data_IF_330634945719
#
_entry.id   IF_330634945719
#
_cell.length_a   1.000
_cell.length_b   1.000
_cell.length_c   1.000
_cell.angle_alpha   90.00
_cell.angle_beta   90.00
_cell.angle_gamma   90.00
#
_symmetry.space_group_name_H-M   'P 1'
#
loop_
_entity.id
_entity.type
_entity.pdbx_description
1 polymer ?
#
# COMPACT_ATOMS: atom_id res chain seq x y z
N UNK A 1 -66.47 -67.20 -28.33
CA UNK A 1 -66.19 -65.82 -29.20
C UNK A 1 -64.74 -64.93 -28.32
N UNK A 2 -64.32 -64.51 -29.59
CA UNK A 2 -63.36 -64.07 -29.46
C UNK A 2 -63.49 -62.03 -29.10
N UNK A 3 -63.01 -61.63 -28.61
CA UNK A 3 -62.88 -59.83 -28.25
C UNK A 3 -61.58 -59.54 -29.16
N UNK A 4 -61.98 -58.56 -29.95
CA UNK A 4 -61.14 -57.54 -30.86
C UNK A 4 -60.22 -56.17 -30.05
N UNK A 5 -59.26 -56.29 -29.62
CA UNK A 5 -58.54 -55.50 -28.99
C UNK A 5 -58.02 -54.34 -30.10
N UNK A 6 -58.82 -53.11 -30.10
CA UNK A 6 -57.73 -52.35 -31.45
C UNK A 6 -56.84 -51.30 -30.57
N UNK A 7 -55.87 -51.76 -31.29
CA UNK A 7 -54.76 -50.79 -30.85
C UNK A 7 -54.55 -49.25 -31.59
N UNK A 8 -54.75 -48.18 -30.45
CA UNK A 8 -54.48 -46.62 -31.08
C UNK A 8 -53.37 -46.44 -31.40
N UNK A 9 -52.79 -45.87 -32.27
CA UNK A 9 -51.17 -45.43 -32.76
C UNK A 9 -51.07 -44.03 -31.86
N UNK A 10 -50.54 -43.28 -31.27
CA UNK A 10 -50.04 -42.45 -30.73
C UNK A 10 -49.02 -41.72 -31.72
N UNK A 11 -49.24 -40.77 -32.64
CA UNK A 11 -48.08 -39.47 -32.95
C UNK A 11 -47.24 -39.09 -32.24
N UNK A 12 -46.18 -39.15 -31.43
CA UNK A 12 -45.62 -38.16 -31.04
C UNK A 12 -44.65 -37.13 -32.37
N UNK A 13 -45.02 -35.96 -32.33
CA UNK A 13 -43.91 -35.05 -33.31
C UNK A 13 -43.55 -34.85 -31.91
N UNK A 14 -41.93 -34.86 -32.56
CA UNK A 14 -41.13 -34.29 -32.24
C UNK A 14 -40.46 -32.51 -32.56
N UNK A 15 -41.40 -31.60 -31.70
CA UNK A 15 -40.78 -30.27 -32.40
C UNK A 15 -38.94 -29.85 -31.89
N UNK A 16 -38.20 -30.33 -32.97
CA UNK A 16 -37.00 -29.54 -32.55
C UNK A 16 -36.57 -27.73 -33.06
N UNK A 17 -36.15 -27.86 -30.95
CA UNK A 17 -35.75 -25.84 -31.13
C UNK A 17 -34.47 -26.09 -31.56
N UNK A 18 -34.46 -25.38 -32.90
CA UNK A 18 -32.75 -25.14 -33.25
C UNK A 18 -32.58 -23.82 -32.23
N UNK A 19 -31.89 -24.08 -30.57
CA UNK A 19 -31.25 -22.63 -30.73
C UNK A 19 -29.71 -21.79 -30.96
N UNK A 20 -30.18 -20.90 -31.25
CA UNK A 20 -29.14 -20.38 -31.50
C UNK A 20 -28.07 -19.81 -30.80
N UNK A 21 -27.14 -20.49 -30.71
CA UNK A 21 -25.86 -19.78 -29.98
C UNK A 21 -25.16 -18.98 -30.80
N UNK A 22 -25.27 -17.68 -29.50
CA UNK A 22 -24.42 -16.31 -29.49
C UNK A 22 -23.09 -16.46 -29.36
N UNK A 23 -22.17 -16.89 -30.15
CA UNK A 23 -21.19 -16.47 -30.22
C UNK A 23 -20.41 -15.16 -30.24
N UNK A 24 -20.51 -14.74 -28.65
CA UNK A 24 -20.01 -12.84 -28.51
C UNK A 24 -18.60 -13.25 -28.53
N UNK A 25 -18.15 -12.75 -29.55
CA UNK A 25 -16.90 -12.58 -30.16
C UNK A 25 -16.18 -11.44 -28.84
N UNK A 26 -15.66 -11.52 -27.88
CA UNK A 26 -15.32 -10.41 -27.05
C UNK A 26 -13.71 -10.53 -27.89
N UNK A 27 -13.77 -9.03 -28.31
CA UNK A 27 -12.31 -8.83 -28.78
C UNK A 27 -11.52 -7.96 -28.05
N UNK A 28 -10.45 -9.01 -27.14
CA UNK A 28 -9.64 -8.40 -26.31
C UNK A 28 -9.05 -7.19 -27.01
N UNK A 29 -9.20 -5.57 -26.59
CA UNK A 29 -8.48 -4.76 -26.55
C UNK A 29 -7.06 -5.08 -26.75
N UNK A 30 -6.11 -4.30 -27.59
CA UNK A 30 -4.87 -4.42 -27.38
C UNK A 30 -4.19 -4.52 -26.54
N UNK A 31 -3.47 -5.78 -25.82
CA UNK A 31 -2.69 -4.64 -24.45
C UNK A 31 -2.02 -3.54 -24.51
N UNK A 32 -2.06 -2.56 -24.02
CA UNK A 32 -1.05 -1.26 -24.10
C UNK A 32 0.53 -1.75 -23.62
N UNK A 33 1.22 -1.56 -24.68
CA UNK A 33 2.62 -1.21 -24.45
C UNK A 33 3.20 -0.80 -22.94
N UNK A 34 3.84 -1.56 -21.74
CA UNK A 34 4.53 -1.05 -21.07
C UNK A 34 5.02 0.11 -21.35
N UNK A 35 5.39 1.02 -20.61
CA UNK A 35 6.08 2.44 -20.52
C UNK A 35 7.50 2.41 -19.60
N UNK A 36 8.57 3.18 -19.67
CA UNK A 36 9.51 3.23 -18.85
C UNK A 36 9.40 5.16 -18.71
N UNK A 37 9.34 5.59 -17.87
CA UNK A 37 9.32 7.31 -18.02
C UNK A 37 10.39 7.54 -16.67
N UNK A 38 10.87 9.21 -16.37
CA UNK A 38 10.84 9.67 -15.52
C UNK A 38 10.03 11.00 -15.29
N UNK A 39 9.73 11.07 -13.87
CA UNK A 39 8.62 12.17 -13.65
C UNK A 39 9.76 12.98 -12.23
N UNK A 40 9.60 14.12 -12.21
CA UNK A 40 9.71 15.26 -11.00
C UNK A 40 9.13 15.31 -9.86
N UNK A 41 9.76 15.62 -8.56
CA UNK A 41 8.95 15.97 -7.50
C UNK A 41 8.63 17.45 -7.27
N UNK A 42 7.96 18.41 -6.76
CA UNK A 42 7.14 19.68 -6.82
C UNK A 42 7.73 20.09 -4.97
N UNK A 43 7.50 18.91 -4.15
CA UNK A 43 8.28 19.56 -3.06
C UNK A 43 8.88 18.30 -2.10
N UNK A 44 9.50 18.58 -1.60
CA UNK A 44 10.21 17.77 -0.47
C UNK A 44 10.03 18.13 0.92
N UNK A 45 10.71 16.81 2.04
CA UNK A 45 10.08 17.60 3.05
C UNK A 45 11.69 18.19 3.90
N UNK A 46 11.06 18.94 4.67
CA UNK A 46 12.28 18.84 6.14
C UNK A 46 13.27 17.95 6.40
N UNK A 47 14.55 17.60 5.96
CA UNK A 47 15.13 16.27 6.29
C UNK A 47 14.70 15.84 7.83
N UNK A 48 14.45 14.43 8.02
CA UNK A 48 14.42 14.09 9.41
C UNK A 48 15.85 14.25 10.20
N UNK A 49 15.74 14.38 11.33
CA UNK A 49 16.69 14.68 12.33
C UNK A 49 17.79 13.67 12.10
N UNK A 50 17.44 12.29 12.19
CA UNK A 50 18.81 11.38 12.41
C UNK A 50 19.66 11.26 10.65
N UNK A 51 20.43 11.41 10.89
CA UNK A 51 21.71 11.12 10.10
C UNK A 51 21.89 9.62 9.51
N UNK A 52 22.39 9.07 7.81
CA UNK A 52 22.15 7.63 7.66
C UNK A 52 20.76 7.52 7.47
N UNK A 53 20.85 6.10 6.96
CA UNK A 53 19.27 5.26 6.74
C UNK A 53 18.68 5.81 8.08
N UNK A 54 17.39 6.55 7.82
CA UNK A 54 16.96 7.19 8.98
C UNK A 54 15.50 7.29 8.84
N UNK A 55 15.05 8.28 7.47
CA UNK A 55 13.77 8.26 7.01
C UNK A 55 13.33 7.01 6.03
N UNK A 56 11.97 6.48 6.51
CA UNK A 56 11.66 4.96 6.01
C UNK A 56 10.20 5.32 5.36
N UNK A 57 9.55 5.30 6.20
CA UNK A 57 7.82 5.06 5.11
C UNK A 57 6.93 6.82 5.61
N UNK A 58 6.40 7.12 4.36
CA UNK A 58 5.06 8.30 4.66
C UNK A 58 3.78 7.48 4.69
N UNK A 59 2.94 8.03 5.36
CA UNK A 59 1.41 8.13 4.92
C UNK A 59 0.75 8.96 5.13
N UNK A 60 -0.20 9.29 4.43
CA UNK A 60 -0.49 10.54 3.94
C UNK A 60 -2.22 10.30 4.87
N UNK A 61 -2.16 11.24 5.25
CA UNK A 61 -3.86 11.63 6.13
C UNK A 61 -4.15 12.56 5.28
N UNK A 62 -5.44 12.21 4.59
CA UNK A 62 -6.45 13.69 3.85
C UNK A 62 -6.94 13.66 4.85
N UNK A 63 -7.35 15.47 5.24
CA UNK A 63 -8.32 16.07 6.13
C UNK A 63 -9.16 15.92 5.77
N UNK A 64 -10.27 15.38 6.38
CA UNK A 64 -11.45 15.37 6.34
C UNK A 64 -12.74 16.51 5.94
N UNK A 65 -12.38 17.29 6.16
CA UNK A 65 -13.10 18.51 6.23
C UNK A 65 -12.48 19.61 4.90
N UNK A 66 -11.50 19.41 4.41
CA UNK A 66 -10.29 20.68 4.22
C UNK A 66 -9.24 19.68 3.49
N UNK A 67 -9.21 19.40 2.57
CA UNK A 67 -8.08 18.27 1.90
C UNK A 67 -6.92 19.22 1.58
N UNK A 68 -6.71 20.35 1.33
CA UNK A 68 -5.47 21.33 1.52
C UNK A 68 -5.15 21.25 2.54
N UNK A 69 -5.54 20.89 3.83
CA UNK A 69 -5.07 20.73 5.21
C UNK A 69 -4.09 19.50 5.53
N UNK A 70 -4.57 18.55 4.50
CA UNK A 70 -3.68 16.96 4.74
C UNK A 70 -2.21 17.31 4.67
N UNK A 71 -1.93 15.98 6.10
CA UNK A 71 -0.47 16.26 6.20
C UNK A 71 0.04 14.65 5.44
N UNK A 72 1.73 14.72 5.80
CA UNK A 72 2.40 12.97 5.75
C UNK A 72 2.43 12.78 7.20
N UNK A 73 2.51 11.66 7.24
CA UNK A 73 3.45 11.42 9.01
C UNK A 73 4.44 10.32 8.08
N UNK A 74 5.25 10.71 8.47
CA UNK A 74 6.86 10.07 7.91
C UNK A 74 7.85 9.69 8.89
N UNK A 75 8.32 8.66 9.17
CA UNK A 75 9.23 7.48 10.35
C UNK A 75 10.49 8.05 10.34
N UNK A 76 10.93 8.61 11.07
CA UNK A 76 12.83 8.70 11.50
C UNK A 76 13.28 7.57 11.94
N UNK A 77 13.59 6.31 11.69
CA UNK A 77 13.34 5.35 12.19
C UNK A 77 14.20 4.93 13.68
N UNK A 78 15.17 5.97 13.62
CA UNK A 78 16.33 6.15 14.79
C UNK A 78 15.64 6.85 15.80
N UNK A 79 14.36 7.22 15.58
CA UNK A 79 13.69 7.49 17.11
C UNK A 79 12.90 8.45 16.96
N UNK A 80 11.93 8.55 15.82
CA UNK A 80 10.30 9.92 16.21
C UNK A 80 9.70 9.64 14.67
N UNK A 81 8.88 9.83 15.18
CA UNK A 81 7.36 10.19 13.94
C UNK A 81 7.18 11.39 13.52
N UNK A 82 7.63 12.35 12.66
CA UNK A 82 7.45 13.07 12.19
C UNK A 82 5.78 13.22 11.17
N UNK A 83 5.47 15.07 11.41
CA UNK A 83 4.23 15.18 10.73
C UNK A 83 4.55 16.42 9.73
N UNK A 84 4.41 16.59 8.77
CA UNK A 84 4.23 17.61 7.80
C UNK A 84 3.75 17.93 6.84
N UNK A 85 3.17 19.15 6.71
CA UNK A 85 2.64 19.97 5.65
C UNK A 85 2.77 19.26 4.40
N UNK A 86 1.96 19.93 3.50
CA UNK A 86 1.65 19.41 1.99
C UNK A 86 2.61 20.53 1.43
N UNK A 87 3.66 21.54 2.41
CA UNK A 87 4.70 22.12 1.60
C UNK A 87 6.03 21.98 2.56
N UNK A 88 5.79 20.23 2.64
CA UNK A 88 7.08 19.79 2.95
C UNK A 88 7.68 20.46 4.76
N UNK A 89 6.75 21.45 5.23
CA UNK A 89 7.43 21.85 6.58
C UNK A 89 6.91 20.88 7.29
N UNK A 90 7.65 20.67 8.33
CA UNK A 90 7.39 20.08 9.13
C UNK A 90 6.51 20.64 10.58
N UNK A 91 5.71 20.21 11.02
CA UNK A 91 4.31 20.58 11.72
C UNK A 91 4.50 19.89 13.16
N UNK A 92 5.25 18.44 13.22
CA UNK A 92 5.44 17.96 14.46
C UNK A 92 6.43 16.88 14.71
N UNK A 93 7.13 16.62 15.41
CA UNK A 93 7.91 15.54 16.00
C UNK A 93 7.85 15.02 17.11
N UNK A 94 7.69 13.55 16.90
CA UNK A 94 7.37 12.94 18.77
C UNK A 94 8.69 11.76 19.23
N UNK A 95 9.61 12.30 19.50
CA UNK A 95 10.62 11.45 19.63
C UNK A 95 10.46 10.00 20.75
N UNK A 96 11.27 8.80 20.39
CA UNK A 96 11.00 8.00 21.18
C UNK A 96 10.01 6.78 20.40
N UNK A 97 9.58 7.22 18.97
CA UNK A 97 8.79 6.29 18.04
C UNK A 97 9.97 5.79 17.09
N UNK A 98 10.25 4.66 17.27
CA UNK A 98 11.09 4.08 16.64
C UNK A 98 10.71 2.98 15.50
N UNK A 99 9.50 3.34 14.95
CA UNK A 99 8.59 3.04 13.55
C UNK A 99 9.53 2.78 12.57
N UNK A 100 9.42 1.70 12.29
CA UNK A 100 10.02 1.45 10.96
C UNK A 100 9.14 1.91 9.73
N UNK A 101 7.96 1.36 9.62
CA UNK A 101 6.93 1.29 8.22
C UNK A 101 5.73 2.32 9.51
N UNK A 102 5.00 3.30 8.92
CA UNK A 102 3.69 3.63 9.14
C UNK A 102 2.34 3.69 8.45
N UNK A 103 1.38 3.23 8.93
CA UNK A 103 0.00 3.44 7.81
C UNK A 103 -0.92 4.59 8.76
N UNK A 104 -1.90 5.11 7.90
CA UNK A 104 -3.40 5.35 8.37
C UNK A 104 -4.44 5.33 7.34
N UNK A 105 -5.66 5.24 8.65
CA UNK A 105 -7.07 4.87 8.07
C UNK A 105 -8.14 6.18 9.21
N UNK A 106 -8.37 6.91 8.29
CA UNK A 106 -9.61 7.38 9.08
C UNK A 106 -8.48 8.46 9.47
N UNK A 107 -8.79 8.71 11.31
CA UNK A 107 -7.91 9.90 12.11
C UNK A 107 -7.22 8.79 12.48
N UNK A 108 -6.73 7.39 12.19
CA UNK A 108 -6.05 6.46 13.18
C UNK A 108 -4.86 6.29 12.51
N UNK A 109 -3.44 6.20 13.44
CA UNK A 109 -2.33 6.21 12.53
C UNK A 109 -1.72 5.05 13.03
N UNK A 110 -0.54 4.46 12.81
CA UNK A 110 0.03 3.61 13.40
C UNK A 110 1.46 3.16 12.84
N UNK A 111 2.22 3.16 13.91
CA UNK A 111 3.59 2.67 13.38
C UNK A 111 3.74 1.32 14.22
N UNK A 112 5.01 0.77 12.87
CA UNK A 112 5.61 -0.40 13.59
C UNK A 112 6.63 -0.43 13.96
N UNK A 113 6.72 -0.59 15.25
CA UNK A 113 8.34 -0.65 15.76
C UNK A 113 9.36 -2.11 15.74
N UNK A 114 9.95 -2.27 15.55
CA UNK A 114 11.08 -3.45 15.60
C UNK A 114 12.18 -3.38 16.21
N UNK A 115 12.67 -2.62 17.01
CA UNK A 115 13.66 -2.08 18.33
C UNK A 115 12.77 -2.11 19.44
N UNK A 116 11.56 -2.20 19.75
CA UNK A 116 10.99 -2.09 20.75
C UNK A 116 11.44 -3.28 22.20
N UNK A 117 11.49 -2.66 23.35
CA UNK A 117 12.06 -3.15 24.70
C UNK A 117 11.61 -4.36 25.09
N UNK A 118 12.36 -5.53 24.73
CA UNK A 118 12.14 -6.31 24.96
C UNK A 118 12.92 -7.72 23.75
N UNK A 119 13.05 -7.37 22.87
CA UNK A 119 13.38 -8.09 21.60
C UNK A 119 12.34 -8.34 20.88
N UNK A 120 10.72 -8.21 20.76
CA UNK A 120 9.74 -8.60 20.35
C UNK A 120 9.00 -7.14 19.74
N UNK A 121 8.13 -6.90 18.28
CA UNK A 121 7.56 -5.67 18.35
C UNK A 121 6.86 -4.97 18.65
N UNK A 122 6.32 -3.76 18.69
CA UNK A 122 5.49 -2.85 19.27
C UNK A 122 4.96 -2.45 17.66
N UNK A 123 3.26 -2.00 18.09
CA UNK A 123 2.31 -1.02 17.01
C UNK A 123 2.31 0.21 18.11
N UNK A 124 2.84 1.04 18.11
CA UNK A 124 2.30 2.34 18.26
C UNK A 124 1.10 3.28 17.81
N UNK A 125 -0.33 3.33 18.46
CA UNK A 125 -1.28 3.90 17.96
C UNK A 125 -1.71 5.30 18.57
N UNK A 126 -1.19 5.62 17.54
CA UNK A 126 -2.03 7.13 17.37
C UNK A 126 -3.54 7.62 17.14
N UNK A 127 -3.66 9.06 17.42
CA UNK A 127 -4.99 9.51 16.54
C UNK A 127 -4.63 11.11 16.12
N UNK A 128 -4.81 11.30 14.73
CA UNK A 128 -4.93 12.48 14.06
C UNK A 128 -5.71 13.04 14.36
N UNK A 129 -5.36 14.35 15.57
CA UNK A 129 -6.59 15.55 15.33
C UNK A 129 -7.14 16.48 14.46
N UNK A 130 -7.97 16.65 13.39
CA UNK A 130 -8.06 17.39 12.09
C UNK A 130 -8.37 18.98 11.99
N UNK A 131 -8.19 19.56 14.16
CA UNK A 131 -8.36 20.92 13.94
C UNK A 131 -7.02 21.57 14.29
N UNK A 132 -6.26 20.56 14.91
CA UNK A 132 -4.55 20.95 14.94
C UNK A 132 -3.37 19.96 13.95
N UNK A 133 -4.03 19.03 13.21
CA UNK A 133 -3.13 18.16 12.10
C UNK A 133 -2.16 17.62 12.82
N UNK A 134 -2.34 17.25 14.47
CA UNK A 134 -1.36 16.61 15.66
C UNK A 134 -1.41 15.21 15.89
N UNK A 135 -0.77 14.36 16.21
CA UNK A 135 -1.14 13.70 16.37
C UNK A 135 -0.90 13.32 18.05
N UNK A 136 -1.62 12.41 18.34
CA UNK A 136 -1.15 11.87 20.03
C UNK A 136 -1.33 10.60 20.38
N UNK A 137 -0.31 10.01 20.62
CA UNK A 137 -0.22 8.60 21.18
C UNK A 137 -1.58 8.23 21.93
N UNK A 138 -1.70 7.32 22.13
CA UNK A 138 -2.75 6.33 22.39
C UNK A 138 -2.33 4.98 23.18
N UNK A 139 -1.58 4.30 22.78
CA UNK A 139 -1.62 2.96 23.07
C UNK A 139 -0.32 2.40 22.03
N UNK A 140 1.09 1.80 23.16
CA UNK A 140 1.62 0.70 22.41
C UNK A 140 0.88 -0.99 22.66
N UNK A 141 1.17 -1.55 21.15
CA UNK A 141 0.37 -2.86 21.38
C UNK A 141 1.65 -3.73 21.08
N UNK A 142 2.01 -4.77 22.00
CA UNK A 142 3.34 -5.43 21.82
C UNK A 142 2.47 -6.40 20.87
N UNK A 143 3.51 -6.88 19.60
CA UNK A 143 3.33 -8.32 18.53
C UNK A 143 4.00 -8.84 19.35
N UNK A 144 4.22 -10.39 18.56
CA UNK A 144 5.03 -11.30 18.40
C UNK A 144 5.83 -11.59 17.50
N UNK A 145 5.99 -10.57 16.38
CA UNK A 145 6.70 -10.59 14.80
C UNK A 145 7.13 -9.06 15.53
N UNK A 146 8.73 -9.28 14.88
CA UNK A 146 9.64 -7.81 15.21
C UNK A 146 8.90 -6.68 14.30
N UNK A 147 7.55 -6.25 14.09
CA UNK A 147 6.94 -5.39 13.43
C UNK A 147 7.84 -4.43 12.69
N UNK A 148 8.37 -5.03 11.66
CA UNK A 148 9.05 -4.03 10.84
C UNK A 148 8.28 -2.93 9.80
N UNK A 149 7.67 -4.13 9.03
CA UNK A 149 6.52 -3.28 8.07
C UNK A 149 5.00 -3.32 9.05
N UNK A 150 4.13 -2.16 8.37
CA UNK A 150 2.87 -2.36 8.70
C UNK A 150 1.90 -1.93 7.25
N UNK A 151 0.74 -2.57 7.75
CA UNK A 151 -0.61 -1.12 6.42
C UNK A 151 -1.84 -1.78 7.59
N UNK A 152 -2.75 -1.04 7.62
CA UNK A 152 -4.14 -1.10 7.94
C UNK A 152 -4.83 -1.39 6.93
N UNK A 153 -6.03 -1.85 7.25
CA UNK A 153 -7.17 -2.45 6.64
C UNK A 153 -8.25 -2.36 6.98
N UNK A 154 -9.35 -1.16 6.58
CA UNK A 154 -10.75 -1.06 7.01
C UNK A 154 -11.67 -2.05 6.43
N UNK A 155 -11.99 -3.47 7.03
CA UNK A 155 -12.95 -4.04 6.53
C UNK A 155 -14.76 -3.79 5.98
N UNK A 156 -14.45 -3.95 4.71
CA UNK A 156 -15.58 -3.30 4.04
C UNK A 156 -17.19 -4.04 4.57
N UNK A 157 -16.75 -5.15 4.84
CA UNK A 157 -17.41 -6.38 5.49
C UNK A 157 -18.19 -6.38 6.95
N UNK A 158 -17.12 -5.79 7.81
CA UNK A 158 -17.30 -5.75 9.18
C UNK A 158 -17.29 -4.24 9.50
N UNK A 159 -16.48 -3.41 8.54
CA UNK A 159 -16.50 -2.08 9.50
C UNK A 159 -15.22 -1.93 10.52
N UNK A 160 -14.63 -3.27 11.32
CA UNK A 160 -13.51 -3.11 12.00
C UNK A 160 -12.62 -2.44 11.38
N UNK A 161 -11.33 -2.16 11.86
CA UNK A 161 -10.01 -1.88 11.34
C UNK A 161 -8.95 -2.99 11.89
N UNK A 162 -8.12 -3.34 10.81
CA UNK A 162 -7.11 -3.98 11.56
C UNK A 162 -5.53 -3.56 10.96
N UNK A 163 -4.46 -4.38 12.12
CA UNK A 163 -3.63 -3.53 11.17
C UNK A 163 -2.58 -5.23 10.50
N UNK A 164 -1.72 -5.24 10.18
CA UNK A 164 -0.82 -6.00 9.63
C UNK A 164 0.56 -5.95 10.02
N UNK A 165 0.85 -6.42 11.21
CA UNK A 165 2.76 -5.68 11.56
C UNK A 165 3.15 -7.10 10.70
N UNK A 166 4.48 -6.93 10.15
CA UNK A 166 5.04 -8.38 9.58
C UNK A 166 6.66 -7.80 10.08
N UNK A 167 7.61 -8.92 9.50
CA UNK A 167 8.76 -8.65 10.12
C UNK A 167 9.90 -9.65 9.11
N UNK A 168 10.81 -9.19 8.94
CA UNK A 168 12.10 -9.88 7.94
C UNK A 168 12.60 -11.12 8.17
N UNK A 169 11.94 -11.86 9.23
CA UNK A 169 11.62 -13.48 9.06
C UNK A 169 10.44 -13.94 8.61
N UNK A 170 9.29 -13.28 7.65
CA UNK A 170 8.60 -13.54 6.39
C UNK A 170 7.13 -13.64 7.63
N UNK A 171 7.31 -13.80 8.74
CA UNK A 171 6.22 -13.57 9.76
C UNK A 171 5.21 -12.77 9.47
N UNK A 172 4.07 -12.53 9.38
CA UNK A 172 2.52 -11.43 9.59
C UNK A 172 1.63 -11.73 10.24
N UNK A 173 1.27 -10.96 11.22
CA UNK A 173 0.05 -11.07 11.98
C UNK A 173 -0.84 -10.00 11.84
N UNK A 174 -2.04 -10.30 11.69
CA UNK A 174 -2.83 -9.74 11.58
C UNK A 174 -3.59 -9.07 13.02
N UNK A 175 -4.18 -7.98 13.22
CA UNK A 175 -4.44 -7.46 14.59
C UNK A 175 -5.46 -6.51 14.38
N UNK A 176 -6.49 -7.14 15.17
CA UNK A 176 -8.31 -6.05 15.24
C UNK A 176 -7.91 -4.98 16.50
N UNK A 177 -8.31 -3.70 15.52
CA UNK A 177 -7.77 -2.63 16.07
C UNK A 177 -9.33 -1.93 16.68
N UNK A 178 -9.79 -1.93 18.29
CA UNK A 178 -10.91 -1.13 18.52
C UNK A 178 -10.41 0.25 19.07
N UNK A 179 -10.64 1.40 18.50
CA UNK A 179 -10.61 2.50 18.92
C UNK A 179 -11.47 3.45 19.59
N UNK A 180 -11.92 3.98 20.21
CA UNK A 180 -13.20 4.69 20.59
C UNK A 180 -12.86 5.75 21.58
N UNK A 181 -12.96 6.93 21.43
CA UNK A 181 -11.97 7.79 21.93
C UNK A 181 -10.29 7.83 22.37
N UNK A 182 -10.05 7.83 23.67
CA UNK A 182 -8.62 7.68 23.68
C UNK A 182 -8.29 6.59 23.94
N UNK A 183 -9.39 5.00 23.94
CA UNK A 183 -9.21 4.27 24.24
C UNK A 183 -8.77 2.89 22.79
N UNK A 184 -7.83 2.20 23.33
CA UNK A 184 -7.33 0.67 22.17
C UNK A 184 -7.74 -0.41 22.50
N UNK A 185 -8.11 -0.98 21.95
CA UNK A 185 -8.36 -2.11 22.15
C UNK A 185 -8.07 -3.44 21.15
N UNK A 186 -6.71 -3.80 20.90
CA UNK A 186 -6.21 -4.67 20.20
C UNK A 186 -5.95 -6.48 20.73
N UNK A 187 -6.87 -7.33 19.45
CA UNK A 187 -6.68 -8.72 19.67
C UNK A 187 -5.97 -9.11 18.30
N UNK A 188 -4.78 -10.40 18.50
CA UNK A 188 -4.20 -10.87 17.30
C UNK A 188 -5.54 -11.80 16.77
N UNK A 189 -5.37 -12.16 15.71
CA UNK A 189 -6.72 -12.58 14.70
C UNK A 189 -6.48 -14.02 13.87
N UNK A 190 -5.32 -13.46 13.22
CA UNK A 190 -4.50 -14.50 12.11
C UNK A 190 -2.80 -14.03 12.44
N UNK A 191 -2.16 -14.96 12.04
CA UNK A 191 -0.94 -15.46 11.87
C UNK A 191 -0.57 -16.01 10.51
N UNK A 192 0.69 -15.81 9.68
CA UNK A 192 1.02 -16.72 8.70
C UNK A 192 2.45 -16.38 8.56
N UNK A 193 2.81 -17.21 7.27
CA UNK A 193 3.89 -17.08 6.94
C UNK A 193 4.32 -16.41 5.53
N UNK A 194 5.04 -15.36 5.24
CA UNK A 194 5.19 -15.02 3.41
C UNK A 194 6.60 -15.83 3.24
N UNK A 195 7.26 -16.41 3.68
CA UNK A 195 8.37 -17.39 3.23
C UNK A 195 9.76 -16.47 4.36
N UNK A 196 10.12 -15.65 3.31
CA UNK A 196 11.32 -14.34 3.75
C UNK A 196 11.03 -13.33 4.26
N UNK A 197 12.20 -12.56 4.36
CA UNK A 197 11.70 -10.98 4.76
C UNK A 197 10.66 -10.05 4.11
N UNK A 198 9.63 -9.61 4.43
CA UNK A 198 8.84 -8.34 4.48
C UNK A 198 9.06 -7.17 4.99
N UNK A 199 8.22 -6.17 4.00
CA UNK A 199 8.38 -5.05 4.70
C UNK A 199 6.80 -4.24 3.74
N UNK A 200 7.41 -3.77 3.00
CA UNK A 200 6.17 -3.17 2.41
C UNK A 200 5.03 -4.04 2.23
N UNK A 201 3.88 -3.55 2.24
CA UNK A 201 2.50 -3.78 2.34
C UNK A 201 1.44 -2.69 2.40
N UNK A 202 0.09 -3.20 1.43
CA UNK A 202 -0.54 -2.50 0.48
C UNK A 202 -2.28 -3.55 1.24
N UNK A 203 -2.94 -3.16 1.60
CA UNK A 203 -4.61 -3.57 2.02
C UNK A 203 -5.53 -3.00 1.51
N UNK A 204 -6.00 -3.36 0.96
CA UNK A 204 -7.05 -2.58 -0.70
C UNK A 204 -8.60 -3.03 0.14
N UNK A 205 -9.06 -2.17 0.69
CA UNK A 205 -10.30 -1.65 1.11
C UNK A 205 -11.32 -2.34 -0.39
N UNK A 206 -11.21 -1.89 -1.01
CA UNK A 206 -11.94 -1.94 -2.16
C UNK A 206 -12.22 -3.28 -3.06
N UNK A 207 -11.80 -4.16 -2.90
CA UNK A 207 -11.08 -5.39 -3.09
C UNK A 207 -11.18 -6.49 -2.47
N UNK A 208 -10.58 -6.22 -1.42
CA UNK A 208 -10.55 -7.26 -0.06
C UNK A 208 -8.80 -8.32 -0.06
N UNK A 209 -8.14 -7.44 -0.45
CA UNK A 209 -6.65 -8.09 -1.05
C UNK A 209 -5.73 -7.53 -0.24
N UNK A 210 -4.69 -8.26 0.53
CA UNK A 210 -3.59 -7.41 0.92
C UNK A 210 -2.65 -7.77 0.14
N UNK A 211 -1.59 -6.98 -0.49
CA UNK A 211 -0.51 -6.92 -1.33
C UNK A 211 0.41 -7.10 -0.20
N UNK A 212 1.75 -7.94 -0.44
CA UNK A 212 2.59 -8.13 0.45
C UNK A 212 4.23 -8.07 -0.16
N UNK A 213 4.77 -7.46 -0.05
CA UNK A 213 6.49 -7.64 -0.65
C UNK A 213 6.94 -8.59 0.19
N UNK A 214 8.12 -9.27 -0.26
CA UNK A 214 8.71 -10.61 0.01
C UNK A 214 10.06 -10.36 -0.97
N UNK A 215 10.67 -9.36 -0.49
CA UNK A 215 12.22 -8.41 -0.63
C UNK A 215 12.89 -8.66 -1.57
N UNK A 216 13.60 -10.67 -1.56
CA UNK A 216 13.94 -10.51 -2.68
C UNK A 216 13.39 -11.53 -3.49
N UNK A 217 11.94 -11.77 -3.59
CA UNK A 217 11.19 -12.79 -4.44
C UNK A 217 9.81 -11.97 -4.91
N UNK A 218 9.65 -10.54 -4.36
CA UNK A 218 8.61 -9.76 -5.48
C UNK A 218 7.04 -9.66 -4.28
N UNK A 219 6.05 -9.61 -5.23
CA UNK A 219 4.55 -9.52 -4.51
C UNK A 219 3.61 -10.40 -4.50
N UNK A 220 3.44 -10.77 -3.50
CA UNK A 220 2.24 -11.71 -3.17
C UNK A 220 0.68 -11.07 -2.76
N UNK A 221 -0.57 -11.49 -3.34
CA UNK A 221 -1.62 -11.62 -3.39
C UNK A 221 -2.25 -12.18 -2.23
N UNK A 222 -2.63 -11.96 -1.00
CA UNK A 222 -3.61 -12.63 -0.04
C UNK A 222 -4.72 -11.79 -0.18
N UNK A 223 -6.29 -12.56 0.52
CA UNK A 223 -7.37 -11.87 0.95
C UNK A 223 -6.73 -11.29 2.23
N UNK A 224 -7.39 -10.05 2.00
CA UNK A 224 -7.16 -9.30 3.48
C UNK A 224 -8.16 -9.37 4.73
N UNK A 225 -8.83 -10.44 4.81
CA UNK A 225 -10.09 -10.56 5.72
C UNK A 225 -9.70 -11.75 6.55
N UNK A 226 -9.85 -11.81 8.10
CA UNK A 226 -9.09 -12.58 9.03
C UNK A 226 -9.39 -14.29 9.05
N UNK A 227 -10.27 -14.39 8.30
CA UNK A 227 -10.75 -15.47 8.11
C UNK A 227 -10.59 -16.10 6.36
N UNK A 228 -9.14 -15.18 5.68
CA UNK A 228 -9.18 -15.73 4.46
C UNK A 228 -7.95 -16.59 4.60
N UNK A 229 -7.42 -17.12 5.05
CA UNK A 229 -6.81 -18.11 5.10
C UNK A 229 -4.93 -17.50 4.77
N UNK A 230 -4.49 -18.61 4.25
CA UNK A 230 -2.97 -18.60 3.72
C UNK A 230 -2.83 -18.57 2.33
N UNK A 231 -4.12 -18.79 1.47
CA UNK A 231 -3.49 -19.46 -0.19
C UNK A 231 -3.43 -17.90 -0.41
N UNK A 232 -2.82 -17.61 -1.60
CA UNK A 232 -1.80 -16.45 -2.04
C UNK A 232 -1.81 -16.84 -3.74
N UNK A 233 -1.34 -15.23 -4.15
CA UNK A 233 -1.10 -15.61 -5.75
C UNK A 233 0.00 -14.40 -5.81
N UNK A 234 0.67 -14.90 -6.95
CA UNK A 234 1.97 -13.64 -7.30
C UNK A 234 1.13 -12.56 -8.02
N UNK A 235 1.58 -11.31 -7.60
CA UNK A 235 1.44 -10.90 -8.97
C UNK A 235 2.40 -9.94 -9.75
N UNK A 236 3.77 -10.44 -9.12
CA UNK A 236 5.30 -10.08 -9.61
C UNK A 236 5.97 -10.67 -9.04
N UNK A 237 7.54 -10.63 -9.34
CA UNK A 237 8.71 -11.46 -9.00
C UNK A 237 9.93 -10.62 -9.31
N UNK A 238 10.93 -11.04 -8.58
CA UNK A 238 12.15 -10.15 -9.07
C UNK A 238 13.01 -11.26 -9.94
N UNK A 239 12.86 -12.01 -10.10
CA UNK A 239 13.27 -13.73 -10.62
C UNK A 239 12.75 -13.16 -12.35
N UNK A 240 13.49 -13.88 -13.39
CA UNK A 240 13.37 -14.16 -14.45
C UNK A 240 12.23 -14.12 -15.23
N UNK A 241 11.61 -13.04 -15.78
CA UNK A 241 10.33 -12.75 -16.47
C UNK A 241 9.44 -11.83 -15.46
N UNK A 242 9.77 -11.35 -14.42
CA UNK A 242 9.55 -10.32 -13.71
C UNK A 242 9.61 -9.10 -13.99
N UNK A 243 9.07 -7.88 -13.62
CA UNK A 243 9.41 -6.67 -13.79
C UNK A 243 9.74 -5.71 -12.42
N UNK A 244 10.56 -6.78 -11.39
CA UNK A 244 11.27 -5.80 -10.35
C UNK A 244 12.53 -6.48 -10.02
N UNK A 245 13.34 -5.66 -9.20
CA UNK A 245 14.48 -5.61 -9.02
C UNK A 245 14.30 -5.88 -7.41
N UNK A 246 14.74 -6.60 -7.28
CA UNK A 246 15.14 -6.82 -5.08
C UNK A 246 16.03 -5.52 -4.79
N UNK A 247 15.69 -5.08 -3.93
CA UNK A 247 14.29 -4.94 -2.49
C UNK A 247 13.27 -4.73 -3.49
N UNK A 248 12.26 -5.52 -3.08
CA UNK A 248 10.87 -5.09 -3.35
C UNK A 248 10.47 -4.36 -2.09
N UNK A 249 9.98 -3.48 -1.73
CA UNK A 249 9.69 -2.33 -0.94
C UNK A 249 8.64 -1.93 -0.78
N UNK A 250 7.97 -0.37 -0.32
CA UNK A 250 7.02 0.45 -0.27
C UNK A 250 5.94 -0.56 -0.82
N UNK A 251 4.65 -0.36 -0.85
CA UNK A 251 3.35 -0.56 -1.92
C UNK A 251 2.06 0.47 -1.08
N UNK A 252 1.71 0.82 -2.49
CA UNK A 252 0.50 2.36 -2.24
C UNK A 252 -0.19 1.78 -3.80
N UNK A 253 -1.56 2.77 -3.08
CA UNK A 253 -2.39 3.00 -4.49
C UNK A 253 -3.31 3.71 -4.78
N UNK A 254 -3.50 4.18 -5.68
CA UNK A 254 -4.10 5.53 -6.16
C UNK A 254 -5.13 5.58 -7.29
N UNK A 255 -6.52 5.69 -6.77
CA UNK A 255 -7.50 5.29 -7.81
C UNK A 255 -7.60 3.79 -8.75
N UNK A 256 -6.76 3.62 -9.34
CA UNK A 256 -6.94 2.18 -10.69
C UNK A 256 -5.37 2.29 -10.61
N UNK A 257 -4.35 2.29 -10.14
CA UNK A 257 -2.96 2.32 -9.86
C UNK A 257 -2.75 1.48 -8.80
N UNK A 258 -1.70 0.59 -8.56
CA UNK A 258 -1.42 -0.20 -7.51
C UNK A 258 0.19 0.40 -7.70
N UNK A 259 1.52 0.81 -7.35
CA UNK A 259 2.78 0.94 -7.47
C UNK A 259 3.63 -0.02 -6.38
N UNK A 260 4.55 -0.69 -6.71
CA UNK A 260 5.13 -0.88 -5.53
C UNK A 260 6.80 -0.50 -6.06
N UNK A 261 7.61 0.37 -4.59
CA UNK A 261 9.11 0.36 -4.93
C UNK A 261 9.73 -0.77 -5.46
N UNK A 262 10.72 -0.80 -6.25
CA UNK A 262 11.95 -1.70 -6.56
C UNK A 262 13.19 -0.97 -6.50
N UNK A 263 13.97 -0.86 -4.96
CA UNK A 263 14.41 -0.12 -4.37
C UNK A 263 15.57 -0.37 -5.83
N UNK A 264 16.53 -1.77 -5.69
CA UNK A 264 17.32 -2.04 -6.31
C UNK A 264 17.33 -2.14 -7.80
N UNK A 265 16.51 -1.00 -8.36
CA UNK A 265 16.68 -0.14 -9.45
C UNK A 265 16.71 1.04 -9.75
N UNK A 266 16.12 1.55 -8.38
CA UNK A 266 15.78 2.69 -8.34
C UNK A 266 14.43 3.59 -8.99
N UNK A 267 13.59 2.50 -9.56
CA UNK A 267 12.21 2.81 -9.67
C UNK A 267 11.08 2.02 -9.20
N UNK A 268 9.65 2.56 -9.46
CA UNK A 268 8.75 2.51 -9.16
C UNK A 268 7.96 1.41 -10.44
N UNK A 269 7.30 -0.09 -10.02
CA UNK A 269 6.30 -0.50 -10.96
C UNK A 269 5.33 0.24 -10.91
N UNK A 270 4.61 0.07 -11.88
CA UNK A 270 3.28 0.49 -11.77
C UNK A 270 1.90 -0.65 -12.37
N UNK A 271 1.14 -1.07 -11.85
CA UNK A 271 -0.27 -2.28 -12.35
C UNK A 271 -1.31 -1.56 -12.24
N UNK A 272 -2.11 -2.27 -13.29
CA UNK A 272 -3.65 -1.93 -12.98
C UNK A 272 -4.06 -2.77 -11.73
N UNK A 273 -4.47 -1.72 -10.86
CA UNK A 273 -4.93 -2.21 -9.51
C UNK A 273 -5.92 -3.61 -9.47
N UNK A 274 -7.04 -3.30 -10.39
CA UNK A 274 -8.23 -4.63 -10.82
C UNK A 274 -7.37 -5.88 -11.19
N UNK A 275 -6.87 -5.69 -12.51
CA UNK A 275 -6.25 -6.71 -13.18
C UNK A 275 -5.16 -7.46 -12.52
N UNK A 276 -4.42 -6.60 -12.20
CA UNK A 276 -2.91 -6.94 -11.42
C UNK A 276 -2.02 -6.88 -12.86
N UNK A 277 -2.41 -6.74 -14.10
CA UNK A 277 -1.44 -6.22 -15.37
C UNK A 277 -0.47 -5.48 -15.18
N UNK A 278 0.43 -5.17 -15.83
CA UNK A 278 1.84 -4.54 -15.30
C UNK A 278 1.51 -3.47 -16.23
N UNK A 279 1.34 -2.48 -15.99
CA UNK A 279 1.78 -1.14 -17.11
C UNK A 279 3.20 -0.53 -17.74
N UNK A 280 4.03 -0.52 -16.78
CA UNK A 280 4.97 0.16 -16.73
C UNK A 280 5.64 0.71 -15.51
N UNK A 281 6.75 1.30 -15.18
CA UNK A 281 7.49 1.64 -14.19
C UNK A 281 8.15 3.17 -14.58
N UNK A 282 8.20 3.91 -13.59
CA UNK A 282 9.35 5.38 -13.71
C UNK A 282 9.74 5.41 -12.71
N UNK A 283 10.80 6.37 -12.72
CA UNK A 283 11.28 6.91 -11.66
C UNK A 283 11.33 8.58 -11.43
N UNK A 284 11.68 9.03 -10.28
CA UNK A 284 11.73 10.08 -9.89
C UNK A 284 13.17 10.68 -10.06
N UNK A 285 13.30 11.95 -10.86
CA UNK A 285 14.29 12.27 -11.39
C UNK A 285 13.99 13.53 -10.58
N UNK A 286 15.83 13.93 -10.32
CA UNK A 286 16.06 15.45 -9.80
C UNK A 286 15.45 16.53 -11.20
N UNK A 287 14.90 17.24 -10.26
CA UNK A 287 14.31 18.65 -10.85
C UNK A 287 14.61 19.72 -10.07
N UNK A 288 13.88 20.91 -10.73
CA UNK A 288 14.08 22.24 -10.46
C UNK A 288 13.63 22.50 -8.53
N UNK A 289 12.60 21.69 -8.13
CA UNK A 289 12.23 21.97 -7.10
C UNK A 289 12.64 21.08 -5.84
N UNK A 290 13.20 20.05 -5.93
CA UNK A 290 13.65 18.65 -5.34
C UNK A 290 14.59 17.93 -5.89
N UNK A 291 15.68 17.10 -5.54
CA UNK A 291 16.55 16.47 -5.92
C UNK A 291 15.52 14.95 -6.47
N UNK A 292 15.84 13.48 -6.59
CA UNK A 292 15.47 12.30 -6.78
C UNK A 292 15.24 11.67 -5.70
N UNK A 293 14.53 10.22 -5.92
CA UNK A 293 14.39 9.42 -4.74
C UNK A 293 15.30 8.12 -5.54
N UNK A 294 15.66 8.32 -4.46
CA UNK A 294 17.03 6.62 -4.68
C UNK A 294 16.75 6.10 -3.22
N UNK A 295 17.22 4.60 -3.77
CA UNK A 295 17.33 3.97 -2.48
C UNK A 295 15.99 3.70 -1.46
N UNK A 296 14.77 3.50 -2.33
CA UNK A 296 13.45 4.18 -1.67
C UNK A 296 13.06 2.64 -0.98
N UNK A 297 12.63 3.07 0.42
CA UNK A 297 11.98 1.90 1.39
C UNK A 297 10.95 2.27 1.33
N UNK A 298 9.85 3.37 1.56
CA UNK A 298 8.39 3.52 2.03
C UNK A 298 7.94 4.36 0.80
N UNK A 299 6.82 4.02 0.34
CA UNK A 299 6.21 4.91 -0.52
C UNK A 299 4.45 5.23 -0.25
N UNK A 300 3.96 6.39 -0.52
CA UNK A 300 2.33 6.00 -0.35
C UNK A 300 1.61 6.79 -1.09
N UNK A 301 0.17 6.99 -1.79
CA UNK A 301 -0.38 7.82 -3.18
C UNK A 301 -1.92 8.04 -2.83
N UNK A 302 -2.09 8.51 -3.10
CA UNK A 302 -3.79 9.57 -3.04
C UNK A 302 -4.31 9.74 -4.65
N UNK A 303 -5.16 9.78 -4.81
CA UNK A 303 -6.09 10.06 -5.72
C UNK A 303 -6.57 11.18 -5.43
N UNK A 304 -7.26 11.32 -4.08
CA UNK A 304 -7.78 12.45 -3.77
C UNK A 304 -6.88 13.50 -3.81
N UNK A 305 -8.02 14.64 -4.22
CA UNK A 305 -7.23 16.27 -4.73
C UNK A 305 -7.20 16.71 -3.06
N UNK A 306 -5.99 17.18 -3.43
CA UNK A 306 -5.40 18.06 -2.00
C UNK A 306 -5.19 19.15 -2.13
N UNK A 307 -6.25 19.70 -2.50
CA UNK A 307 -6.62 21.61 -2.83
C UNK A 307 -5.42 21.98 -4.15
N UNK A 308 -4.82 23.24 -4.20
CA UNK A 308 -4.32 23.41 -5.62
C UNK A 308 -2.71 23.01 -5.78
N UNK A 309 -2.11 22.43 -4.59
CA UNK A 309 -0.91 22.18 -4.97
C UNK A 309 -0.50 20.87 -5.39
N UNK A 310 -2.00 19.52 -5.01
CA UNK A 310 -2.06 18.38 -5.70
C UNK A 310 -3.45 18.29 -6.21
N UNK A 311 -4.11 18.99 -7.30
CA UNK A 311 -5.20 19.20 -7.33
C UNK A 311 -5.61 17.27 -8.10
N UNK A 312 -5.11 16.84 -8.31
CA UNK A 312 -5.59 15.45 -8.61
C UNK A 312 -5.06 14.74 -7.74
N UNK A 313 -4.11 14.85 -6.65
CA UNK A 313 -3.62 14.07 -6.04
C UNK A 313 -2.24 13.82 -5.40
N UNK A 314 -1.17 13.08 -5.42
CA UNK A 314 0.34 12.97 -4.88
C UNK A 314 0.69 11.20 -5.01
N UNK A 315 2.09 11.24 -4.80
CA UNK A 315 2.99 9.88 -4.92
C UNK A 315 3.48 10.90 -4.04
N UNK A 316 3.92 9.91 -3.06
CA UNK A 316 5.07 10.08 -2.05
C UNK A 316 6.21 8.68 -2.14
N UNK A 317 7.58 9.36 -2.34
CA UNK A 317 8.34 8.39 -1.73
C UNK A 317 9.58 9.01 -0.84
N UNK A 318 10.23 7.86 0.41
CA UNK A 318 10.91 8.09 0.46
C UNK A 318 12.47 8.41 -0.23
N UNK A 319 13.53 9.45 0.08
CA UNK A 319 14.80 9.27 -0.68
C UNK A 319 15.61 9.10 0.41
N UNK A 320 16.64 8.32 -0.09
CA UNK A 320 17.66 7.61 1.14
C UNK A 320 19.02 8.40 0.77
N UNK A 321 19.05 9.52 -0.11
CA UNK A 321 20.61 10.35 -0.80
C UNK A 321 19.83 11.84 -0.83
N UNK A 322 19.35 12.18 0.10
CA UNK A 322 19.19 13.47 0.10
C UNK A 322 19.78 14.56 -0.37
N UNK A 323 19.99 15.29 -1.44
CA UNK A 323 20.96 16.19 -2.30
C UNK A 323 21.85 15.92 -3.27
N UNK A 324 22.47 16.72 -3.64
CA UNK A 324 23.66 16.61 -4.96
C UNK A 324 24.14 15.17 -4.94
N UNK A 325 24.33 14.05 -6.02
CA UNK A 325 24.57 13.43 -5.65
C UNK A 325 25.95 12.86 -5.12
N UNK A 326 26.88 12.18 -3.85
CA UNK A 326 27.30 12.06 -3.45
C UNK A 326 27.30 13.27 -2.06
N UNK A 327 26.34 13.89 -1.92
CA UNK A 327 25.63 14.78 -0.25
C UNK A 327 25.41 13.77 0.31
N UNK A 328 25.78 14.39 1.86
CA UNK A 328 25.28 13.58 2.94
C UNK A 328 24.36 14.14 3.87
N UNK A 329 23.02 14.53 2.92
CA UNK A 329 22.29 15.34 3.21
C UNK A 329 21.29 14.21 4.28
N UNK A 330 20.42 14.33 5.63
CA UNK A 330 20.06 13.68 5.88
C UNK A 330 18.14 13.61 5.08
N UNK A 331 18.16 12.32 4.98
CA UNK A 331 16.87 11.39 4.09
C UNK A 331 15.67 12.52 4.70
N UNK A 332 14.66 12.29 3.39
CA UNK A 332 13.34 13.16 3.29
C UNK A 332 12.75 12.23 2.51
N UNK A 333 11.26 13.21 2.29
CA UNK A 333 10.36 12.61 1.62
C UNK A 333 10.08 13.45 0.23
N UNK A 334 9.61 13.26 -1.20
CA UNK A 334 9.22 14.17 -2.12
C UNK A 334 8.01 13.56 -2.06
N UNK A 335 7.07 14.91 -2.73
CA UNK A 335 6.31 14.90 -3.43
C UNK A 335 5.89 14.41 -4.88
N UNK A 336 5.16 13.98 -5.18
CA UNK A 336 4.87 14.18 -6.86
C UNK A 336 3.94 14.25 -7.11
N UNK A 337 3.24 15.17 -7.85
CA UNK A 337 1.87 15.15 -8.30
C UNK A 337 1.30 14.32 -9.00
N UNK A 338 0.53 13.50 -8.96
CA UNK A 338 0.18 12.38 -8.85
C UNK A 338 -0.58 11.86 -10.59
N UNK A 339 -0.37 13.17 -11.07
CA UNK A 339 -1.26 13.04 -12.65
C UNK A 339 0.23 13.20 -13.15
N UNK A 340 1.59 13.55 -13.05
CA UNK A 340 2.41 13.26 -13.54
C UNK A 340 2.93 11.59 -14.61
N UNK A 341 2.48 10.87 -13.14
CA UNK A 341 2.58 9.31 -13.78
C UNK A 341 1.44 9.22 -14.40
N UNK A 342 -0.11 8.78 -13.75
CA UNK A 342 -1.14 8.64 -13.94
C UNK A 342 -1.76 9.21 -15.45
N UNK A 343 -1.25 10.52 -16.59
CA UNK A 343 -1.91 10.53 -17.68
C UNK A 343 -0.37 9.60 -18.10
N UNK A 344 0.04 8.89 -18.08
CA UNK A 344 1.49 8.28 -18.64
C UNK A 344 0.65 6.70 -18.57
N UNK A 345 0.54 6.17 -17.82
CA UNK A 345 0.16 4.70 -17.47
C UNK A 345 -1.41 4.44 -17.65
#
# INVERSE_FOLDING_TARGET
MPVTRKLRTSLLSASALAGAAALVLQTALPAQAAVDFDVTATVETAPVSHSGDAADDPAIWVHPDDPAKSVVVGTDKKGALEVYDLKGARLQRIDGDHGNNVDVRGDVVVSADDEAAGGDGALHVYRIDPATRRLKHLKDVPTEVTAHGVCLYRSPQSGKLYAYPNSTSGRVEQWELAVSGDSVTATSVRLFDAGSAVEGCYADESNGKLYLGEEDVGVWVYGAEPGAGTARTKLDSTGSGGHLTADTEGIAAAGNRLFVSSQGSNDFTVYDRRSGAYLGRFGVASGAAADDCEDTDGIDATATGLGSAFPKGVFICQDGSNGAPGSSGNQNFKFVPLERITDRV
#
